data_IF_207495339679
#
_entry.id   IF_207495339679
#
_cell.length_a   1.000
_cell.length_b   1.000
_cell.length_c   1.000
_cell.angle_alpha   90.00
_cell.angle_beta   90.00
_cell.angle_gamma   90.00
#
_symmetry.space_group_name_H-M   'P 1'
#
loop_
_entity.id
_entity.type
_entity.pdbx_description
1 polymer ?
#
# COMPACT_ATOMS: atom_id res chain seq x y z
N UNK A 1 -18.49 -53.58 8.93
CA UNK A 1 -17.24 -53.90 9.83
C UNK A 1 -16.31 -54.16 9.00
N UNK A 2 -15.33 -53.51 9.13
CA UNK A 2 -14.51 -52.58 10.04
C UNK A 2 -13.31 -51.38 9.03
N UNK A 3 -13.58 -50.24 9.70
CA UNK A 3 -12.78 -48.72 8.97
C UNK A 3 -11.31 -49.23 9.40
N UNK A 4 -10.32 -49.01 8.82
CA UNK A 4 -8.93 -49.01 8.93
C UNK A 4 -9.08 -47.66 9.49
N UNK A 5 -8.76 -47.43 10.62
CA UNK A 5 -7.75 -46.32 11.19
C UNK A 5 -6.43 -46.22 10.79
N UNK A 6 -5.74 -45.29 10.09
CA UNK A 6 -4.67 -44.65 10.33
C UNK A 6 -3.74 -44.19 11.36
N UNK A 7 -3.23 -44.43 11.89
CA UNK A 7 -2.18 -43.33 12.93
C UNK A 7 -1.41 -42.51 12.65
N UNK A 8 -1.80 -40.90 13.07
CA UNK A 8 -0.80 -39.78 13.26
C UNK A 8 0.15 -40.00 14.33
N UNK A 9 1.81 -39.31 13.84
CA UNK A 9 1.92 -39.60 15.40
C UNK A 9 2.03 -38.84 16.01
N UNK A 10 2.96 -38.91 17.55
CA UNK A 10 2.66 -37.72 18.57
C UNK A 10 4.17 -36.99 18.40
N UNK A 11 3.48 -35.32 18.45
CA UNK A 11 4.66 -34.23 18.66
C UNK A 11 4.43 -34.16 19.99
N UNK A 12 5.90 -34.61 20.41
CA UNK A 12 6.22 -33.88 21.91
C UNK A 12 6.58 -32.56 21.99
N UNK A 13 5.80 -32.22 23.04
CA UNK A 13 5.41 -31.23 23.45
C UNK A 13 6.65 -30.75 24.55
N UNK A 14 7.42 -29.40 24.37
CA UNK A 14 8.41 -28.72 25.23
C UNK A 14 7.55 -28.58 26.62
N UNK A 15 8.39 -28.17 27.89
CA UNK A 15 7.92 -28.87 29.06
C UNK A 15 7.77 -26.94 29.38
N UNK A 16 7.96 -25.70 28.48
CA UNK A 16 7.95 -24.59 29.47
C UNK A 16 6.90 -23.53 28.73
N UNK A 17 5.22 -24.53 28.15
CA UNK A 17 4.16 -23.64 27.77
C UNK A 17 3.52 -23.03 28.87
N UNK A 18 3.61 -21.88 29.22
CA UNK A 18 2.80 -20.92 29.65
C UNK A 18 1.55 -21.60 30.74
N UNK A 19 1.12 -21.21 31.86
CA UNK A 19 0.43 -21.34 32.76
C UNK A 19 -1.06 -20.71 32.51
N UNK A 20 -1.40 -19.97 31.23
CA UNK A 20 -2.58 -18.59 30.93
C UNK A 20 -3.96 -20.02 31.52
N UNK A 21 -4.77 -19.60 32.04
CA UNK A 21 -5.94 -20.20 31.40
C UNK A 21 -6.43 -19.90 30.38
N UNK A 22 -7.37 -21.01 29.78
CA UNK A 22 -7.67 -21.15 27.80
C UNK A 22 -8.75 -19.67 28.30
N UNK A 23 -8.66 -18.46 28.30
CA UNK A 23 -9.75 -17.45 28.26
C UNK A 23 -9.80 -17.53 26.76
N UNK A 24 -10.59 -17.92 26.06
CA UNK A 24 -11.52 -17.39 25.21
C UNK A 24 -12.54 -16.01 25.22
N UNK A 25 -11.76 -15.12 24.28
CA UNK A 25 -12.62 -13.45 24.14
C UNK A 25 -13.50 -14.05 23.23
N UNK A 26 -14.81 -13.99 24.10
CA UNK A 26 -15.87 -14.40 22.87
C UNK A 26 -16.13 -12.83 21.77
N UNK A 27 -16.38 -13.32 20.71
CA UNK A 27 -16.76 -12.06 19.78
C UNK A 27 -17.91 -12.38 18.92
N UNK A 28 -19.23 -11.56 19.45
CA UNK A 28 -20.46 -11.46 19.47
C UNK A 28 -20.30 -10.68 17.56
N UNK A 29 -20.34 -11.73 16.64
CA UNK A 29 -20.49 -10.71 15.14
C UNK A 29 -22.30 -9.90 14.88
N UNK A 30 -22.57 -9.06 15.19
CA UNK A 30 -23.98 -8.20 14.95
C UNK A 30 -25.05 -9.38 15.56
N UNK A 31 -25.39 -8.69 16.75
CA UNK A 31 -26.16 -8.96 18.02
C UNK A 31 -27.49 -8.31 17.70
N UNK A 32 -27.66 -7.75 16.88
CA UNK A 32 -28.39 -7.12 16.52
C UNK A 32 -29.75 -6.88 15.27
N UNK A 33 -29.12 -8.57 14.19
CA UNK A 33 -29.73 -8.38 12.96
C UNK A 33 -29.45 -7.10 12.16
N UNK A 34 -30.10 -7.07 10.51
CA UNK A 34 -29.89 -6.39 10.11
C UNK A 34 -31.20 -5.90 9.80
N UNK A 35 -30.99 -3.95 10.02
CA UNK A 35 -32.67 -3.41 9.67
C UNK A 35 -32.92 -3.13 7.66
N UNK A 36 -33.43 -3.56 7.06
CA UNK A 36 -33.29 -3.17 5.96
C UNK A 36 -34.38 -1.90 5.76
N UNK A 37 -33.87 -0.56 6.00
CA UNK A 37 -34.25 0.44 6.17
C UNK A 37 -34.20 1.16 5.03
N UNK A 38 -35.36 1.47 4.35
CA UNK A 38 -35.78 2.71 3.37
C UNK A 38 -34.96 4.14 4.33
N UNK A 39 -34.66 5.37 3.86
CA UNK A 39 -35.05 6.41 4.22
C UNK A 39 -35.64 7.07 5.88
N UNK A 40 -36.91 6.18 6.13
CA UNK A 40 -37.35 6.21 7.58
C UNK A 40 -37.15 5.35 8.42
N UNK A 41 -36.62 4.70 8.44
CA UNK A 41 -36.29 3.59 8.97
C UNK A 41 -34.12 3.28 9.12
N UNK A 42 -34.24 4.58 9.76
CA UNK A 42 -32.70 4.76 10.20
C UNK A 42 -32.63 4.73 11.57
N UNK A 43 -32.11 3.98 11.88
CA UNK A 43 -31.15 3.72 13.17
C UNK A 43 -31.35 5.03 14.46
N UNK A 44 -31.39 4.89 15.48
CA UNK A 44 -30.49 6.19 16.50
C UNK A 44 -28.91 6.28 15.87
N UNK A 45 -28.50 7.58 15.87
CA UNK A 45 -26.96 7.41 15.07
C UNK A 45 -26.62 6.56 13.71
N UNK A 46 -27.99 6.46 12.99
CA UNK A 46 -27.29 6.20 11.41
C UNK A 46 -27.18 7.36 10.40
N UNK A 47 -26.75 7.39 9.29
CA UNK A 47 -26.43 8.54 8.42
C UNK A 47 -27.16 8.33 7.39
N UNK A 48 -27.97 9.08 6.85
CA UNK A 48 -28.08 9.39 5.18
C UNK A 48 -27.48 9.67 4.36
N UNK A 49 -26.27 8.59 3.16
CA UNK A 49 -25.85 9.31 2.28
C UNK A 49 -26.29 9.86 1.02
N UNK A 50 -25.74 10.72 0.37
CA UNK A 50 -26.08 10.70 -0.90
C UNK A 50 -25.72 9.42 -1.85
N UNK A 51 -26.53 9.41 -2.69
CA UNK A 51 -26.30 8.03 -3.35
C UNK A 51 -25.41 8.37 -5.05
N UNK A 52 -24.71 9.77 -4.91
CA UNK A 52 -23.66 9.91 -5.53
C UNK A 52 -22.41 9.71 -4.97
N UNK A 53 -21.18 9.20 -5.94
CA UNK A 53 -20.12 8.60 -5.43
C UNK A 53 -19.01 10.05 -4.92
N UNK A 54 -18.57 9.88 -4.36
CA UNK A 54 -17.65 10.65 -4.11
C UNK A 54 -16.04 10.83 -5.05
N UNK A 55 -15.91 11.61 -5.56
CA UNK A 55 -14.62 11.50 -6.72
C UNK A 55 -13.44 12.19 -6.01
N UNK A 56 -12.57 11.78 -6.00
CA UNK A 56 -11.52 12.03 -5.36
C UNK A 56 -10.27 12.11 -5.79
N UNK A 57 -9.07 12.97 -5.19
CA UNK A 57 -8.14 13.68 -6.41
C UNK A 57 -7.71 14.42 -7.62
N UNK A 58 -8.97 14.81 -8.07
CA UNK A 58 -9.43 15.59 -9.15
C UNK A 58 -8.56 16.09 -9.93
N UNK A 59 -8.84 16.85 -11.27
CA UNK A 59 -7.55 17.67 -11.63
C UNK A 59 -6.11 17.40 -11.64
N UNK A 60 -5.74 16.37 -11.36
CA UNK A 60 -4.07 15.67 -11.20
C UNK A 60 -4.25 14.59 -11.87
N UNK A 61 -2.97 15.05 -12.79
CA UNK A 61 -2.38 13.79 -13.61
C UNK A 61 -2.02 13.08 -13.30
N UNK A 62 -2.54 11.66 -13.88
CA UNK A 62 -2.58 10.14 -13.58
C UNK A 62 -1.36 9.65 -13.98
N UNK A 63 -0.38 9.26 -13.52
CA UNK A 63 0.58 8.33 -14.29
C UNK A 63 0.85 6.94 -14.14
N UNK A 64 0.81 5.90 -14.99
CA UNK A 64 0.41 4.62 -14.98
C UNK A 64 2.09 4.04 -14.70
N UNK A 65 2.14 3.54 -14.08
CA UNK A 65 3.34 2.26 -14.01
C UNK A 65 3.15 0.91 -13.34
N UNK A 66 3.80 0.06 -14.01
CA UNK A 66 3.64 -1.09 -13.73
C UNK A 66 4.73 -1.41 -12.99
N UNK A 67 4.38 -2.49 -11.38
CA UNK A 67 5.12 -2.43 -10.42
C UNK A 67 5.31 -4.26 -10.18
N UNK A 68 6.68 -4.58 -10.21
CA UNK A 68 6.54 -6.25 -9.68
C UNK A 68 7.43 -6.17 -8.38
N UNK A 69 7.00 -7.20 -7.99
CA UNK A 69 7.72 -7.88 -6.37
C UNK A 69 8.51 -8.66 -6.60
N UNK A 70 9.84 -8.24 -6.34
CA UNK A 70 10.77 -9.26 -6.96
C UNK A 70 11.53 -9.79 -5.58
N UNK A 71 11.07 -9.44 -4.28
CA UNK A 71 11.31 -9.95 -3.06
C UNK A 71 10.45 -11.53 -3.08
N UNK A 72 10.85 -11.85 -2.09
CA UNK A 72 10.48 -13.21 -1.14
C UNK A 72 9.10 -12.69 0.17
N UNK A 73 8.95 -11.89 0.20
CA UNK A 73 7.75 -11.10 1.12
C UNK A 73 7.03 -10.09 0.65
N UNK A 74 6.07 -9.88 1.11
CA UNK A 74 4.29 -9.14 0.74
C UNK A 74 5.01 -7.67 1.18
N UNK A 75 4.69 -6.99 0.62
CA UNK A 75 4.82 -5.38 0.41
C UNK A 75 3.23 -4.62 0.56
N UNK A 76 3.50 -3.72 1.44
CA UNK A 76 2.46 -2.85 1.45
C UNK A 76 2.71 -1.51 1.38
N UNK A 77 2.11 -0.52 0.31
CA UNK A 77 2.10 0.78 0.00
C UNK A 77 0.90 1.49 0.63
N UNK A 78 1.31 2.69 1.78
CA UNK A 78 0.16 3.16 1.50
C UNK A 78 -0.11 4.35 0.85
N UNK A 79 -1.59 5.01 1.38
CA UNK A 79 -1.72 6.03 0.31
C UNK A 79 -0.82 7.53 0.07
N UNK A 80 -0.14 8.04 1.31
CA UNK A 80 0.83 9.09 1.02
C UNK A 80 2.02 8.81 0.72
N UNK A 81 2.67 7.23 0.79
CA UNK A 81 3.94 7.12 0.95
C UNK A 81 5.00 7.55 -0.47
N UNK A 82 5.86 8.89 -0.25
CA UNK A 82 6.64 8.56 -1.69
C UNK A 82 7.13 7.62 -2.54
N UNK A 83 6.43 7.46 -3.63
CA UNK A 83 6.16 6.12 -4.05
C UNK A 83 7.90 6.09 -4.96
N UNK A 84 8.32 6.64 -5.57
CA UNK A 84 10.17 7.00 -5.27
C UNK A 84 10.91 6.23 -4.44
N UNK A 85 10.21 6.21 -3.42
CA UNK A 85 11.16 5.93 -2.16
C UNK A 85 10.83 4.52 -0.94
N UNK A 86 9.50 3.41 -2.23
CA UNK A 86 9.34 2.62 -2.11
C UNK A 86 10.41 1.50 -1.70
N UNK A 87 10.10 0.37 -0.80
CA UNK A 87 10.95 -1.18 -0.68
C UNK A 87 11.85 -1.23 -2.19
N UNK A 88 13.24 -1.04 -2.00
CA UNK A 88 14.10 -1.46 -3.21
C UNK A 88 14.06 -2.94 -3.71
N UNK A 89 13.08 -3.86 -3.52
CA UNK A 89 12.55 -5.40 -3.60
C UNK A 89 11.75 -5.15 -4.81
N UNK A 90 10.88 -3.95 -4.89
CA UNK A 90 10.05 -3.54 -6.18
C UNK A 90 10.75 -2.84 -6.86
N UNK A 91 10.29 -3.33 -8.63
CA UNK A 91 11.16 -2.70 -9.79
C UNK A 91 9.75 -2.71 -10.64
N UNK A 92 10.33 -1.25 -10.82
CA UNK A 92 9.37 -0.52 -11.77
C UNK A 92 10.17 1.14 -12.37
N UNK A 93 9.43 1.82 -12.39
CA UNK A 93 10.22 2.84 -13.61
C UNK A 93 10.32 4.17 -11.85
N UNK A 94 11.05 4.16 -11.65
CA UNK A 94 11.48 4.86 -10.34
C UNK A 94 11.47 6.89 -10.64
N UNK A 95 11.78 6.87 -11.60
CA UNK A 95 12.16 7.93 -12.62
C UNK A 95 10.79 9.17 -12.87
N UNK A 96 9.84 8.24 -13.49
CA UNK A 96 7.94 8.79 -13.75
C UNK A 96 7.84 8.40 -12.09
N UNK A 97 8.16 7.79 -10.97
CA UNK A 97 7.43 7.88 -9.98
C UNK A 97 8.10 9.00 -8.75
N UNK A 98 9.09 9.82 -9.06
CA UNK A 98 9.42 10.86 -8.68
C UNK A 98 8.53 12.03 -7.95
N UNK A 99 7.87 12.57 -6.90
CA UNK A 99 7.18 13.69 -6.34
C UNK A 99 5.68 12.90 -7.28
N UNK A 100 5.86 11.63 -6.44
CA UNK A 100 3.98 11.18 -6.63
C UNK A 100 3.77 10.07 -5.64
N UNK A 101 2.93 10.08 -5.16
CA UNK A 101 1.98 9.34 -4.25
C UNK A 101 0.78 8.01 -5.07
N UNK A 102 0.38 7.00 -4.29
CA UNK A 102 -0.82 6.41 -5.03
C UNK A 102 -2.13 6.83 -4.68
N UNK A 103 -2.67 6.47 -5.92
CA UNK A 103 -3.93 7.60 -6.06
C UNK A 103 -5.20 6.91 -6.14
N UNK A 104 -4.85 6.29 -4.82
CA UNK A 104 -6.22 5.58 -3.81
C UNK A 104 -6.80 6.42 -2.70
N UNK A 105 -7.67 6.27 -1.96
CA UNK A 105 -8.31 6.66 -1.31
C UNK A 105 -7.29 6.78 0.23
N UNK A 106 -7.43 7.96 1.04
CA UNK A 106 -6.41 8.18 1.88
C UNK A 106 -6.70 7.40 3.07
N UNK A 107 -5.68 6.60 4.00
CA UNK A 107 -5.44 5.75 4.43
C UNK A 107 -5.86 3.87 4.26
N UNK A 108 -5.45 3.83 3.11
CA UNK A 108 -5.53 2.47 2.59
C UNK A 108 -4.05 2.36 1.88
N UNK A 109 -3.91 1.28 1.05
CA UNK A 109 -3.12 0.85 1.05
C UNK A 109 -2.89 -0.17 -0.06
N UNK A 110 -2.25 -0.16 -0.92
CA UNK A 110 -1.89 -1.19 -2.24
C UNK A 110 -0.79 -2.10 -1.27
N UNK A 111 -1.57 -3.79 -1.80
CA UNK A 111 -0.60 -5.11 -1.20
C UNK A 111 0.21 -5.63 -2.40
N UNK A 112 0.97 -6.05 -2.13
CA UNK A 112 1.90 -6.56 -3.62
C UNK A 112 2.43 -8.09 -3.19
N UNK A 113 1.72 -9.33 -3.48
CA UNK A 113 2.90 -10.46 -3.25
C UNK A 113 3.59 -10.64 -3.88
N UNK A 114 4.89 -11.79 -2.97
CA UNK A 114 5.79 -11.80 -3.84
C UNK A 114 5.91 -12.63 -5.16
N UNK A 115 6.29 -11.92 -6.30
CA UNK A 115 6.42 -12.29 -7.95
C UNK A 115 5.68 -11.33 -8.54
N UNK A 116 4.45 -10.90 -7.50
CA UNK A 116 3.26 -10.41 -8.25
C UNK A 116 3.82 -9.10 -8.96
N UNK A 117 2.92 -8.97 -10.18
CA UNK A 117 2.92 -7.35 -10.80
C UNK A 117 1.58 -6.83 -11.06
N UNK A 118 1.46 -6.22 -10.58
CA UNK A 118 0.28 -4.44 -10.67
C UNK A 118 0.69 -3.77 -11.27
N UNK A 119 -0.52 -2.92 -11.82
CA UNK A 119 -0.49 -1.55 -12.50
C UNK A 119 -0.66 -0.72 -11.59
N UNK A 120 0.10 0.36 -11.30
CA UNK A 120 -0.95 1.12 -10.18
C UNK A 120 -0.64 2.46 -11.04
N UNK A 121 -1.97 3.87 -10.46
CA UNK A 121 -1.75 4.67 -10.98
C UNK A 121 -1.22 5.60 -9.68
N UNK A 122 -0.30 6.59 -9.58
CA UNK A 122 0.07 7.66 -9.05
C UNK A 122 -0.17 8.67 -9.33
N UNK A 123 -0.48 9.73 -8.48
CA UNK A 123 -0.59 11.06 -8.92
C UNK A 123 0.46 12.50 -8.01
N UNK A 124 1.02 13.38 -8.53
CA UNK A 124 1.87 13.99 -7.71
C UNK A 124 1.40 14.29 -6.27
N UNK A 125 2.37 14.58 -5.54
CA UNK A 125 2.28 15.79 -4.17
C UNK A 125 1.68 16.66 -4.94
N UNK A 126 0.35 17.39 -3.54
CA UNK A 126 -0.43 18.79 -3.69
C UNK A 126 1.08 19.68 -2.91
N UNK A 127 0.51 20.75 -2.23
CA UNK A 127 1.02 21.61 -1.78
C UNK A 127 2.61 21.94 -1.82
N UNK A 128 3.49 22.09 -0.90
CA UNK A 128 4.99 22.58 -1.28
C UNK A 128 6.05 21.40 -2.16
N UNK A 129 5.30 20.44 -1.90
CA UNK A 129 5.87 19.11 -2.96
C UNK A 129 7.69 19.09 -1.73
N UNK A 130 7.70 19.31 -1.08
CA UNK A 130 8.62 19.03 0.19
C UNK A 130 8.49 17.49 0.99
N UNK A 131 9.33 17.13 0.76
CA UNK A 131 9.24 15.50 1.14
C UNK A 131 11.04 15.22 1.70
N UNK A 132 10.39 14.79 3.16
CA UNK A 132 11.77 14.67 4.44
C UNK A 132 11.52 13.14 4.58
N UNK A 133 12.17 12.88 5.12
CA UNK A 133 12.09 11.33 5.95
C UNK A 133 12.14 9.99 4.94
N UNK A 134 11.15 9.18 5.02
CA UNK A 134 11.04 7.92 3.80
C UNK A 134 12.35 7.03 3.88
N UNK A 135 13.03 7.18 2.86
CA UNK A 135 13.97 6.29 2.75
C UNK A 135 15.81 7.86 2.46
N UNK A 136 15.53 8.78 2.85
CA UNK A 136 16.20 10.03 2.66
C UNK A 136 16.46 10.46 1.43
N UNK A 137 16.23 9.70 0.37
CA UNK A 137 16.57 9.60 -1.10
C UNK A 137 16.70 11.20 -1.61
N UNK A 138 15.85 11.96 -1.42
CA UNK A 138 15.17 13.36 -1.63
C UNK A 138 15.70 14.39 -0.72
N UNK A 139 15.23 14.11 0.97
CA UNK A 139 15.04 15.31 1.48
C UNK A 139 14.92 16.70 1.21
N UNK A 140 13.97 17.18 0.49
CA UNK A 140 14.09 18.16 -0.30
C UNK A 140 12.53 18.19 -1.09
N UNK A 141 12.91 19.72 -1.81
CA UNK A 141 11.80 19.77 -3.15
C UNK A 141 11.81 18.43 -4.35
N UNK A 142 10.28 17.95 -4.51
CA UNK A 142 10.11 17.22 -5.02
C UNK A 142 8.96 17.21 -6.33
N UNK A 143 9.34 18.48 -7.13
CA UNK A 143 8.13 18.76 -7.82
C UNK A 143 7.45 17.73 -9.38
N UNK A 144 6.80 17.49 -9.46
CA UNK A 144 6.20 16.43 -11.05
C UNK A 144 6.66 17.63 -11.59
N UNK A 145 6.04 18.85 -11.97
CA UNK A 145 6.40 19.24 -13.14
C UNK A 145 7.68 20.29 -13.03
N UNK A 146 8.32 20.04 -14.17
CA UNK A 146 9.24 20.71 -15.24
C UNK A 146 8.70 22.08 -14.93
N UNK A 147 9.07 23.12 -14.20
CA UNK A 147 9.52 24.47 -14.29
C UNK A 147 9.76 25.36 -15.32
N UNK A 148 10.81 23.79 -16.16
CA UNK A 148 12.24 24.58 -17.10
C UNK A 148 12.77 23.31 -17.76
N UNK A 149 12.32 23.15 -19.24
CA UNK A 149 12.60 22.25 -19.62
C UNK A 149 14.70 21.73 -19.47
N UNK A 150 14.96 21.88 -18.38
CA UNK A 150 16.31 20.67 -17.97
C UNK A 150 15.76 19.96 -16.84
N UNK A 151 16.03 18.50 -16.90
CA UNK A 151 15.87 17.93 -15.64
C UNK A 151 16.43 18.46 -14.54
N UNK A 152 15.86 18.64 -13.24
CA UNK A 152 16.85 19.09 -12.69
C UNK A 152 17.95 18.38 -12.28
N UNK A 153 18.96 18.65 -11.44
CA UNK A 153 20.27 17.87 -10.34
C UNK A 153 19.56 17.27 -9.33
N UNK A 154 18.71 17.68 -8.90
CA UNK A 154 18.03 17.35 -7.35
C UNK A 154 17.70 15.67 -7.80
N UNK A 155 16.74 15.34 -8.63
CA UNK A 155 16.22 14.37 -9.33
C UNK A 155 17.16 13.53 -9.98
N UNK A 156 17.93 13.88 -10.53
CA UNK A 156 19.22 12.78 -10.68
C UNK A 156 20.09 12.58 -9.39
N UNK A 157 20.36 13.62 -8.63
CA UNK A 157 20.96 12.83 -7.53
C UNK A 157 19.94 12.07 -7.00
N UNK A 158 18.68 12.02 -6.69
CA UNK A 158 18.32 11.08 -6.03
C UNK A 158 18.19 9.83 -6.57
N UNK A 159 18.08 9.67 -7.82
CA UNK A 159 17.85 8.43 -8.82
C UNK A 159 19.44 7.74 -8.39
N UNK A 160 20.54 8.60 -8.84
CA UNK A 160 21.86 7.94 -8.16
C UNK A 160 21.64 7.24 -6.82
N UNK A 161 21.64 8.09 -6.24
CA UNK A 161 21.49 7.74 -4.15
C UNK A 161 20.84 6.08 -4.05
N UNK A 162 19.23 6.77 -5.05
CA UNK A 162 18.53 5.10 -5.31
C UNK A 162 19.18 3.92 -5.84
N UNK A 163 20.48 4.26 -6.59
CA UNK A 163 21.17 3.08 -7.48
C UNK A 163 22.04 2.50 -6.65
N UNK A 164 22.60 3.57 -5.71
CA UNK A 164 23.83 3.11 -4.97
C UNK A 164 23.42 2.52 -3.84
N UNK A 165 22.26 2.83 -2.98
CA UNK A 165 21.45 2.38 -2.37
C UNK A 165 21.03 0.68 -2.30
N UNK A 166 20.95 0.55 -3.64
CA UNK A 166 20.37 -1.08 -4.50
C UNK A 166 19.28 -1.49 -4.42
N UNK A 167 18.39 0.07 -4.81
CA UNK A 167 16.71 0.41 -5.22
C UNK A 167 16.48 -0.42 -6.56
N UNK A 168 15.90 -1.31 -7.09
CA UNK A 168 15.49 -1.63 -8.40
C UNK A 168 14.52 -0.65 -9.45
N UNK A 169 15.42 -0.95 -10.79
CA UNK A 169 14.34 0.09 -11.63
C UNK A 169 14.48 -1.23 -12.89
N UNK A 170 13.34 -0.87 -13.56
CA UNK A 170 12.74 -1.41 -14.51
C UNK A 170 13.26 -0.68 -15.83
N UNK A 171 13.53 -1.37 -16.59
CA UNK A 171 13.46 -1.06 -18.03
C UNK A 171 12.60 0.09 -18.57
N UNK A 172 13.24 1.70 -18.97
CA UNK A 172 12.29 2.38 -19.68
C UNK A 172 11.59 1.85 -20.96
N UNK A 173 10.00 1.88 -20.38
CA UNK A 173 9.05 1.36 -21.35
C UNK A 173 9.17 2.28 -22.48
N UNK A 174 9.40 1.74 -23.83
CA UNK A 174 10.82 2.43 -24.79
C UNK A 174 9.60 3.05 -25.69
#
# INVERSE_FOLDING_TARGET
MSSKKTATPASAASPHQDTHPDHKIPHAKNPGGVHQGNEQDVPLGGCIYASSPIVFNEDRPVTKVKVRNTGDRPIQIGSHFHFFEVNRALEFDRAEAFGKRLNISSTTAIRFEPGDEIEVSLVPYGGKQTLYGFNNLVDGWAPDKLTSNHERPEKLQAIQRARDHGFKFSKPAK
#
